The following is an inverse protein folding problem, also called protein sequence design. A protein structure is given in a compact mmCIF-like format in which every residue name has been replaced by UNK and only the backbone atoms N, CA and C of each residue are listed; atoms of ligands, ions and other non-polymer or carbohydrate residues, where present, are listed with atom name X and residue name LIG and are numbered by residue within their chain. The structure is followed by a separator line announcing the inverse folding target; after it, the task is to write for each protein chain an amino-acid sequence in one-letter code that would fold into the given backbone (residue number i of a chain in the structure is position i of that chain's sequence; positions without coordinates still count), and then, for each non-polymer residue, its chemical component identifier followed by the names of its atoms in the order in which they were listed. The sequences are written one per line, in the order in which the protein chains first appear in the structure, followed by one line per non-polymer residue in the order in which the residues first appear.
data_IF_102774011489
#
_entry.id   IF_102774011489
#
_cell.length_a   1.000
_cell.length_b   1.000
_cell.length_c   1.000
_cell.angle_alpha   90.00
_cell.angle_beta   90.00
_cell.angle_gamma   90.00
#
_symmetry.space_group_name_H-M   'P 1'
#
loop_
_entity.id
_entity.type
_entity.pdbx_description
1 polymer ?
#
# COMPACT_ATOMS: atom_id res chain seq x y z
N UNK A 1 66.92 -33.77 -5.29
CA UNK A 1 65.29 -34.03 -5.19
C UNK A 1 64.83 -32.78 -4.56
N UNK A 2 64.13 -32.23 -5.81
CA UNK A 2 63.49 -30.51 -4.80
C UNK A 2 62.55 -31.08 -4.04
N UNK A 3 62.09 -30.51 -2.85
CA UNK A 3 61.45 -30.81 -2.09
C UNK A 3 60.32 -29.31 -2.36
N UNK A 4 59.32 -29.85 -3.30
CA UNK A 4 58.35 -28.70 -3.56
C UNK A 4 57.42 -28.86 -2.48
N UNK A 5 57.31 -27.70 -1.80
CA UNK A 5 56.45 -27.86 -0.38
C UNK A 5 54.79 -27.43 -0.68
N UNK A 6 54.03 -28.10 -0.42
CA UNK A 6 52.65 -27.32 -0.82
C UNK A 6 52.10 -26.27 -0.86
N UNK A 7 51.89 -25.41 -1.30
CA UNK A 7 51.28 -23.81 -1.64
C UNK A 7 50.00 -24.10 -0.73
N UNK A 8 49.49 -23.64 0.32
CA UNK A 8 48.38 -23.59 1.08
C UNK A 8 46.94 -23.59 -0.06
N UNK A 9 45.78 -23.69 0.65
CA UNK A 9 44.76 -24.23 -0.17
C UNK A 9 43.89 -22.94 -0.32
N UNK A 10 44.32 -21.86 -1.36
CA UNK A 10 43.51 -20.94 -1.99
C UNK A 10 41.65 -21.27 -1.97
N UNK A 11 41.56 -21.97 -2.06
CA UNK A 11 40.31 -22.08 -2.17
C UNK A 11 39.02 -22.10 -1.22
N UNK A 12 39.86 -22.68 0.00
CA UNK A 12 39.22 -22.87 1.44
C UNK A 12 38.84 -21.07 2.19
N UNK A 13 39.73 -20.35 1.83
CA UNK A 13 39.18 -18.77 2.36
C UNK A 13 38.47 -17.87 1.58
N UNK A 14 38.39 -18.61 0.18
CA UNK A 14 37.45 -18.11 -0.61
C UNK A 14 35.77 -18.71 -0.44
N UNK A 15 35.56 -19.50 0.11
CA UNK A 15 34.79 -20.91 -0.01
C UNK A 15 34.19 -20.08 1.85
N UNK A 16 34.97 -20.11 2.86
CA UNK A 16 34.87 -19.42 4.11
C UNK A 16 34.19 -17.78 4.12
N UNK A 17 34.66 -16.97 2.81
CA UNK A 17 34.22 -15.87 3.05
C UNK A 17 32.81 -15.80 2.46
N UNK A 18 32.60 -16.51 1.56
CA UNK A 18 31.33 -16.56 0.40
C UNK A 18 30.09 -17.08 1.77
N UNK A 19 30.54 -18.29 2.31
CA UNK A 19 29.77 -18.73 3.83
C UNK A 19 29.56 -17.74 4.66
N UNK A 20 30.52 -16.86 5.13
CA UNK A 20 30.44 -16.04 6.15
C UNK A 20 29.13 -14.96 5.85
N UNK A 21 29.53 -14.78 4.20
CA UNK A 21 28.55 -13.42 3.96
C UNK A 21 27.30 -13.91 3.49
N UNK A 22 26.60 -15.18 3.55
CA UNK A 22 25.65 -15.54 3.25
C UNK A 22 25.29 -16.09 4.31
N UNK A 23 25.71 -16.60 5.69
CA UNK A 23 25.17 -16.27 7.07
C UNK A 23 25.08 -15.00 7.53
N UNK A 24 25.81 -13.52 7.74
CA UNK A 24 25.33 -12.69 7.80
C UNK A 24 24.21 -12.23 6.93
N UNK A 25 23.55 -12.45 5.77
CA UNK A 25 22.33 -11.92 5.01
C UNK A 25 21.44 -13.05 5.83
N UNK A 26 21.46 -14.06 6.23
CA UNK A 26 20.81 -14.77 6.83
C UNK A 26 20.12 -14.41 8.19
N UNK A 27 21.12 -13.93 8.84
CA UNK A 27 20.83 -13.40 10.38
C UNK A 27 20.34 -12.31 10.17
N UNK A 28 20.64 -10.84 9.09
CA UNK A 28 20.36 -10.27 8.93
C UNK A 28 18.35 -10.06 8.74
N UNK A 29 18.44 -10.95 7.97
CA UNK A 29 16.61 -11.28 7.61
C UNK A 29 16.10 -11.51 8.76
N UNK A 30 16.81 -12.33 10.02
CA UNK A 30 16.06 -12.94 10.98
C UNK A 30 15.79 -11.40 11.36
N UNK A 31 16.70 -10.72 12.03
CA UNK A 31 16.68 -9.74 12.90
C UNK A 31 15.58 -9.06 12.28
N UNK A 32 15.05 -8.77 11.03
CA UNK A 32 14.11 -7.62 10.56
C UNK A 32 12.69 -8.27 11.07
N UNK A 33 12.37 -9.55 10.67
CA UNK A 33 11.46 -10.20 11.36
C UNK A 33 10.99 -10.38 12.60
N UNK A 34 12.32 -10.44 13.45
CA UNK A 34 12.17 -10.41 14.85
C UNK A 34 11.69 -8.84 14.93
N UNK A 35 12.59 -8.04 15.00
CA UNK A 35 12.40 -6.41 15.45
C UNK A 35 10.80 -6.00 14.88
N UNK A 36 10.35 -6.32 13.56
CA UNK A 36 9.27 -6.10 13.38
C UNK A 36 8.08 -7.00 14.75
N UNK A 37 8.22 -8.42 14.42
CA UNK A 37 7.00 -8.81 15.35
C UNK A 37 7.54 -8.17 16.74
N UNK A 38 8.42 -7.88 17.58
CA UNK A 38 8.57 -7.20 18.58
C UNK A 38 7.70 -6.18 18.97
N UNK A 39 8.51 -5.23 18.26
CA UNK A 39 7.64 -3.92 17.72
C UNK A 39 5.97 -3.71 17.64
N UNK A 40 5.61 -4.30 16.80
CA UNK A 40 4.46 -4.70 16.44
C UNK A 40 3.33 -5.29 18.04
N UNK A 41 4.69 -5.97 18.25
CA UNK A 41 3.82 -7.23 19.68
C UNK A 41 3.33 -5.76 20.83
N UNK A 42 4.36 -4.82 21.13
CA UNK A 42 4.65 -4.04 22.05
C UNK A 42 3.85 -2.14 21.91
N UNK A 43 3.66 -2.00 20.76
CA UNK A 43 2.94 -1.15 19.62
C UNK A 43 1.92 -1.00 19.11
N UNK A 44 1.73 -2.53 18.57
CA UNK A 44 0.62 -2.70 17.69
C UNK A 44 1.10 -1.79 16.49
N UNK A 45 -0.06 -1.87 15.08
CA UNK A 45 -0.17 -1.57 14.08
C UNK A 45 0.23 0.27 14.18
N UNK A 46 1.17 0.66 13.74
CA UNK A 46 1.25 2.28 13.11
C UNK A 46 2.00 2.76 11.91
N UNK A 47 2.12 3.87 11.98
CA UNK A 47 2.88 4.39 10.53
C UNK A 47 3.92 4.83 11.43
N UNK A 48 4.61 4.82 12.53
CA UNK A 48 5.69 4.71 12.90
C UNK A 48 6.58 3.21 12.70
N UNK A 49 5.99 1.94 13.17
CA UNK A 49 5.82 0.46 12.73
C UNK A 49 6.31 0.68 11.33
N UNK A 50 5.91 1.24 10.28
CA UNK A 50 5.69 1.36 9.12
C UNK A 50 6.93 1.95 8.59
N UNK A 51 7.70 3.24 8.84
CA UNK A 51 8.26 4.01 8.71
C UNK A 51 9.22 3.60 9.17
N UNK A 52 9.88 2.48 10.38
CA UNK A 52 10.72 1.84 10.75
C UNK A 52 11.27 0.47 10.00
N UNK A 53 10.19 -0.08 9.35
CA UNK A 53 10.04 -1.78 8.63
C UNK A 53 10.74 -0.61 7.49
N UNK A 54 10.04 0.09 6.78
CA UNK A 54 10.95 0.95 5.56
C UNK A 54 12.33 1.02 5.92
N UNK A 55 12.65 2.01 7.08
CA UNK A 55 13.98 2.32 7.38
C UNK A 55 14.97 0.72 7.83
N UNK A 56 14.21 0.00 8.33
CA UNK A 56 15.29 -1.35 8.08
C UNK A 56 15.35 -2.16 6.98
N UNK A 57 14.80 -1.82 6.41
CA UNK A 57 14.91 -2.49 4.79
C UNK A 57 15.82 -2.08 4.16
N UNK A 58 15.53 -0.66 3.83
CA UNK A 58 16.48 0.26 3.48
C UNK A 58 18.04 -0.09 4.06
N UNK A 59 18.42 0.06 5.26
CA UNK A 59 19.19 -0.17 5.72
C UNK A 59 20.53 -2.01 5.43
N UNK A 60 19.13 -2.66 5.34
CA UNK A 60 19.61 -3.98 5.86
C UNK A 60 19.67 -4.32 3.95
N UNK A 61 19.10 -3.91 2.95
CA UNK A 61 18.92 -3.96 1.89
C UNK A 61 19.89 -2.95 0.84
N UNK A 62 20.64 -2.41 1.34
CA UNK A 62 21.53 -0.80 0.99
C UNK A 62 20.87 -0.10 -0.32
N UNK A 63 19.74 0.07 0.15
CA UNK A 63 18.36 1.17 -0.27
C UNK A 63 18.76 2.34 0.17
N UNK A 64 19.39 4.06 -0.32
CA UNK A 64 19.29 4.66 -0.17
C UNK A 64 17.71 5.43 -0.34
N UNK A 65 17.02 5.12 -0.98
CA UNK A 65 15.75 5.40 -1.35
C UNK A 65 14.58 4.47 -0.88
N UNK A 66 13.49 4.80 -0.47
CA UNK A 66 12.11 3.67 0.01
C UNK A 66 11.42 4.17 -0.25
N UNK A 67 10.14 3.71 -0.67
CA UNK A 67 8.99 4.19 0.02
C UNK A 67 7.45 2.87 0.11
N UNK A 68 7.29 2.78 1.41
CA UNK A 68 6.02 2.06 1.49
C UNK A 68 4.36 2.64 1.12
N UNK A 69 3.60 2.35 0.10
CA UNK A 69 2.30 3.08 -0.36
C UNK A 69 1.37 2.09 -0.16
N UNK A 70 -0.19 2.78 -0.30
CA UNK A 70 -1.47 1.80 0.04
C UNK A 70 -2.18 3.04 -1.03
N UNK A 71 -2.93 1.51 -1.74
CA UNK A 71 -3.99 1.70 -2.54
C UNK A 71 -5.22 2.29 -2.18
N UNK A 72 -5.68 3.60 -2.63
CA UNK A 72 -7.01 4.34 -2.05
C UNK A 72 -7.29 5.17 -3.12
N UNK A 73 -8.47 4.97 -3.89
CA UNK A 73 -9.54 5.31 -4.49
C UNK A 73 -7.90 6.21 -5.77
N UNK A 74 -8.19 4.65 -6.38
CA UNK A 74 -7.02 5.08 -7.92
C UNK A 74 -5.73 5.33 -7.93
N UNK A 75 -5.05 5.92 -6.86
CA UNK A 75 -3.89 6.51 -6.54
C UNK A 75 -3.17 5.55 -4.70
N UNK A 76 -2.07 5.59 -5.42
CA UNK A 76 -1.27 5.15 -4.21
C UNK A 76 -0.68 6.19 -3.18
N UNK A 77 -1.32 6.08 -2.06
CA UNK A 77 -0.93 7.19 -0.76
C UNK A 77 0.47 6.67 -0.16
N UNK A 78 1.38 7.73 -0.40
CA UNK A 78 2.55 7.27 0.37
C UNK A 78 2.67 7.08 2.03
N UNK A 79 2.72 5.96 2.84
CA UNK A 79 2.48 5.40 3.91
C UNK A 79 3.77 6.22 4.44
N UNK A 80 4.69 5.60 3.91
CA UNK A 80 5.95 5.58 4.60
C UNK A 80 7.15 6.11 3.59
N UNK A 81 8.57 6.86 3.68
CA UNK A 81 9.29 7.32 2.94
C UNK A 81 10.70 7.15 3.51
N UNK A 82 11.73 6.97 2.62
CA UNK A 82 13.24 7.70 2.99
C UNK A 82 13.88 7.48 1.22
N UNK A 83 14.58 8.93 2.16
CA UNK A 83 15.35 9.37 0.91
C UNK A 83 14.63 10.67 -0.10
N UNK A 84 15.10 10.41 -1.28
CA UNK A 84 14.05 11.31 -3.16
C UNK A 84 13.07 10.10 -3.65
N UNK A 85 12.03 10.74 -3.06
CA UNK A 85 10.68 10.15 -3.13
C UNK A 85 9.72 11.28 -2.59
N UNK A 86 8.37 10.91 -2.97
CA UNK A 86 7.69 12.14 -2.50
C UNK A 86 7.01 11.71 -1.01
N UNK A 87 6.45 12.82 0.05
CA UNK A 87 6.54 13.08 1.18
C UNK A 87 5.73 12.19 1.90
N UNK A 88 5.45 11.45 3.00
CA UNK A 88 4.08 10.77 3.77
C UNK A 88 2.90 12.00 3.39
N UNK A 89 1.59 11.00 3.16
CA UNK A 89 0.52 11.66 2.69
C UNK A 89 0.10 11.56 1.70
N UNK A 90 1.49 12.10 0.39
CA UNK A 90 1.49 12.63 -0.95
C UNK A 90 0.55 11.23 -1.95
N UNK A 91 -0.18 11.68 -2.87
CA UNK A 91 -1.18 10.93 -3.51
C UNK A 91 -0.19 10.82 -5.23
N UNK A 92 -0.14 9.02 -5.65
CA UNK A 92 0.49 9.43 -6.92
C UNK A 92 -0.61 8.00 -7.77
N UNK A 93 -0.96 9.17 -8.71
CA UNK A 93 -1.78 8.09 -9.65
C UNK A 93 -1.61 7.02 -9.99
N UNK A 94 -1.92 5.96 -9.99
CA UNK A 94 -1.88 4.35 -10.87
C UNK A 94 -1.95 4.38 -12.22
N UNK A 95 -0.74 5.53 -13.09
CA UNK A 95 -0.79 5.31 -14.67
C UNK A 95 0.23 5.04 -15.19
N UNK A 96 0.05 4.06 -16.37
CA UNK A 96 1.21 3.49 -16.84
C UNK A 96 1.82 2.38 -16.43
N UNK A 97 2.86 2.15 -15.73
CA UNK A 97 3.18 0.75 -15.26
C UNK A 97 2.54 0.25 -14.03
N UNK A 98 2.04 1.36 -13.39
CA UNK A 98 1.51 1.36 -12.18
C UNK A 98 -0.12 0.85 -12.19
N UNK A 99 -0.83 1.35 -13.16
CA UNK A 99 -2.00 0.55 -14.03
C UNK A 99 -1.80 -0.98 -14.18
N UNK A 100 -0.98 -1.42 -14.73
CA UNK A 100 -0.82 -2.44 -15.69
C UNK A 100 -0.23 -3.61 -14.15
N UNK A 101 0.93 -2.86 -13.31
CA UNK A 101 1.30 -4.05 -12.06
C UNK A 101 0.41 -4.20 -11.06
N UNK A 102 -0.88 -3.28 -10.74
CA UNK A 102 -1.60 -3.51 -9.61
C UNK A 102 -2.87 -3.55 -10.23
N UNK A 103 -3.53 -4.52 -11.27
CA UNK A 103 -4.25 -4.46 -12.37
C UNK A 103 -4.80 -5.43 -11.47
N UNK A 104 -6.25 -5.46 -11.52
CA UNK A 104 -6.94 -6.96 -10.54
C UNK A 104 -7.39 -8.03 -11.26
N UNK A 105 -7.13 -9.32 -11.61
CA UNK A 105 -6.46 -10.11 -10.71
C UNK A 105 -5.08 -9.26 -10.67
N UNK A 106 -4.18 -9.13 -9.80
CA UNK A 106 -2.43 -8.88 -9.79
C UNK A 106 -1.80 -10.36 -9.61
N UNK A 107 -1.18 -9.98 -10.38
CA UNK A 107 0.23 -10.90 -10.10
C UNK A 107 1.21 -10.70 -9.05
N UNK A 108 1.80 -11.09 -8.28
CA UNK A 108 2.61 -10.71 -7.27
C UNK A 108 4.28 -11.62 -7.57
N UNK A 109 4.80 -10.26 -8.58
CA UNK A 109 6.03 -10.19 -8.74
C UNK A 109 7.03 -9.19 -8.67
N UNK A 110 8.10 -9.21 -8.36
CA UNK A 110 8.86 -8.54 -8.94
C UNK A 110 9.25 -7.68 -9.95
N UNK A 111 8.73 -6.16 -9.86
CA UNK A 111 9.42 -5.24 -11.16
C UNK A 111 10.44 -4.52 -10.94
N UNK A 112 11.53 -4.75 -12.04
CA UNK A 112 12.80 -3.77 -11.56
C UNK A 112 12.95 -2.62 -12.82
N UNK A 113 11.99 -1.99 -13.17
CA UNK A 113 11.99 -1.09 -14.00
C UNK A 113 11.35 0.04 -13.70
N UNK A 114 12.30 1.42 -13.62
CA UNK A 114 12.52 2.99 -12.76
C UNK A 114 11.12 3.30 -13.13
N UNK A 115 10.37 3.93 -12.16
CA UNK A 115 8.72 4.56 -12.07
C UNK A 115 8.91 6.21 -11.39
N UNK A 116 9.28 6.99 -12.95
CA UNK A 116 9.35 8.25 -12.39
C UNK A 116 8.44 8.76 -11.36
N UNK A 117 7.16 8.54 -11.78
CA UNK A 117 6.17 9.21 -10.59
C UNK A 117 6.16 8.98 -9.11
N UNK A 118 7.39 7.71 -8.90
CA UNK A 118 7.52 7.54 -7.57
C UNK A 118 8.39 8.28 -6.92
N UNK A 119 9.21 8.53 -7.80
CA UNK A 119 10.91 9.11 -7.59
C UNK A 119 10.83 10.79 -7.25
N UNK A 120 11.74 11.54 -6.63
CA UNK A 120 12.16 12.44 -6.19
C UNK A 120 13.61 12.98 -7.79
N UNK A 121 13.88 11.72 -8.24
CA UNK A 121 14.94 11.83 -8.56
C UNK A 121 15.02 11.84 -10.21
N UNK A 122 16.32 12.68 -10.38
CA UNK A 122 16.27 12.52 -12.19
C UNK A 122 16.99 11.17 -12.72
N UNK A 123 16.33 10.11 -13.97
CA UNK A 123 16.66 9.12 -13.58
C UNK A 123 17.71 8.78 -14.55
N UNK A 124 18.71 9.76 -14.48
CA UNK A 124 19.82 9.71 -15.23
C UNK A 124 21.67 10.52 -14.81
N UNK A 125 21.04 10.58 -13.61
CA UNK A 125 22.19 10.95 -12.79
C UNK A 125 23.10 10.32 -12.05
N UNK A 126 22.37 9.58 -11.50
CA UNK A 126 23.41 8.48 -10.63
C UNK A 126 23.42 6.61 -11.46
N UNK A 127 24.59 6.55 -11.86
CA UNK A 127 25.05 5.37 -12.44
C UNK A 127 24.94 3.94 -11.44
N UNK A 128 24.33 3.03 -12.12
CA UNK A 128 24.66 1.57 -10.71
C UNK A 128 23.16 2.08 -10.16
N UNK A 129 22.42 2.42 -10.20
CA UNK A 129 21.32 2.04 -9.16
C UNK A 129 20.28 1.34 -9.20
N UNK A 130 20.07 0.30 -8.71
CA UNK A 130 19.14 -0.66 -9.20
C UNK A 130 17.29 -0.53 -8.52
N UNK A 131 16.26 -0.30 -9.25
CA UNK A 131 15.19 -0.33 -8.76
C UNK A 131 14.46 -1.84 -8.36
N UNK A 132 13.25 -1.43 -7.59
CA UNK A 132 12.46 -2.77 -7.59
C UNK A 132 11.41 -2.19 -7.26
N UNK A 133 9.89 -2.65 -7.11
CA UNK A 133 8.90 -2.26 -7.67
C UNK A 133 8.22 -3.90 -6.91
N UNK A 134 7.38 -4.00 -5.57
CA UNK A 134 7.34 -5.07 -5.20
C UNK A 134 5.63 -5.13 -4.96
N UNK A 135 4.39 -5.25 -5.59
CA UNK A 135 3.01 -5.13 -5.33
C UNK A 135 3.26 -5.93 -3.64
N UNK A 136 2.08 -4.94 -2.79
CA UNK A 136 1.39 -5.23 -2.10
C UNK A 136 0.24 -5.92 -1.90
N UNK A 137 -0.24 -7.01 -2.02
CA UNK A 137 -1.26 -7.70 -2.27
C UNK A 137 -1.31 -8.72 -1.27
N UNK A 138 -3.07 -8.85 -1.08
CA UNK A 138 -3.43 -9.77 -0.52
C UNK A 138 -4.64 -10.51 -1.06
N UNK A 139 -5.53 -11.34 -1.36
CA UNK A 139 -6.54 -11.95 -2.01
C UNK A 139 -6.11 -12.18 -3.57
N UNK A 140 -5.56 -11.83 -4.19
CA UNK A 140 -5.27 -11.43 -5.49
C UNK A 140 -5.51 -9.93 -5.74
N UNK A 141 -5.90 -8.92 -5.25
CA UNK A 141 -5.89 -7.96 -5.22
C UNK A 141 -4.63 -6.77 -4.48
N UNK A 142 -4.12 -5.86 -5.34
CA UNK A 142 -3.79 -4.37 -4.69
C UNK A 142 -4.19 -3.95 -3.90
N UNK A 143 -3.09 -3.81 -2.24
CA UNK A 143 -3.16 -3.36 -1.33
C UNK A 143 -2.27 -1.94 -1.34
N UNK A 144 -1.32 -2.44 -2.21
CA UNK A 144 -0.13 -0.92 -1.96
C UNK A 144 1.01 -1.45 -3.13
N UNK A 145 1.99 -0.77 -2.72
CA UNK A 145 3.05 -0.99 -3.37
C UNK A 145 4.78 -0.83 -2.65
N UNK A 146 5.64 -1.53 -2.32
CA UNK A 146 6.83 -1.34 -1.65
C UNK A 146 7.65 -0.98 -2.86
N UNK A 147 8.21 0.31 -3.03
CA UNK A 147 9.44 0.54 -3.78
C UNK A 147 10.56 0.84 -2.85
N UNK A 148 12.03 0.12 -3.60
CA UNK A 148 13.12 0.31 -3.36
C UNK A 148 13.86 0.57 -4.60
N UNK A 149 15.30 1.74 -4.21
CA UNK A 149 16.80 2.16 -5.15
C UNK A 149 17.75 1.58 -4.37
N UNK A 150 18.33 0.45 -4.80
CA UNK A 150 19.42 0.07 -4.03
C UNK A 150 20.66 0.26 -4.73
N UNK A 151 21.68 0.49 -3.92
CA UNK A 151 23.43 0.70 -4.40
C UNK A 151 23.90 -0.21 -5.13
N UNK A 152 23.05 -1.82 -4.96
CA UNK A 152 23.88 -2.73 -5.92
C UNK A 152 22.62 -3.55 -6.14
N UNK A 153 22.89 -4.95 -6.93
CA UNK A 153 21.66 -5.68 -7.13
C UNK A 153 21.16 -6.66 -6.60
N UNK A 154 20.14 -6.57 -6.03
CA UNK A 154 19.32 -7.89 -4.76
C UNK A 154 19.65 -9.16 -5.34
N UNK A 155 19.86 -10.23 -4.61
CA UNK A 155 20.45 -11.56 -5.01
C UNK A 155 18.57 -11.97 -4.51
N UNK A 156 18.30 -13.24 -4.72
CA UNK A 156 16.99 -14.29 -5.15
C UNK A 156 16.54 -14.44 -3.75
N UNK A 157 17.16 -14.45 -2.72
CA UNK A 157 17.07 -14.16 -1.35
C UNK A 157 16.61 -12.67 -0.52
N UNK A 158 17.17 -12.10 -1.18
CA UNK A 158 16.32 -10.93 -0.15
C UNK A 158 15.07 -10.53 -1.30
N UNK A 159 15.26 -10.97 -2.51
CA UNK A 159 13.77 -10.50 -3.37
C UNK A 159 12.82 -11.61 -2.59
N UNK A 160 13.24 -12.63 -2.07
CA UNK A 160 11.88 -13.21 -1.45
C UNK A 160 11.73 -12.93 -0.14
N UNK A 161 12.41 -12.25 0.49
CA UNK A 161 12.51 -11.66 1.95
C UNK A 161 11.20 -10.11 1.67
N UNK A 162 12.19 -9.81 0.76
CA UNK A 162 11.14 -8.53 0.62
C UNK A 162 9.49 -9.33 0.07
N UNK A 163 9.36 -10.17 -0.81
CA UNK A 163 8.46 -10.61 -1.14
C UNK A 163 7.44 -11.13 0.08
N UNK A 164 7.96 -11.88 0.77
CA UNK A 164 7.61 -12.39 2.32
C UNK A 164 6.46 -11.12 3.24
N UNK A 165 7.47 -9.86 3.34
CA UNK A 165 7.47 -8.75 3.86
C UNK A 165 6.27 -8.29 3.57
N UNK A 166 6.20 -7.90 2.03
CA UNK A 166 5.10 -7.62 1.08
C UNK A 166 3.66 -8.13 1.21
N UNK A 167 3.52 -9.23 1.30
CA UNK A 167 2.24 -10.25 1.73
C UNK A 167 2.18 -10.02 3.33
N UNK A 168 2.67 -9.75 4.08
CA UNK A 168 2.23 -9.52 5.63
C UNK A 168 1.93 -8.67 5.17
N UNK A 169 2.20 -7.47 5.16
CA UNK A 169 1.97 -5.93 4.79
C UNK A 169 0.40 -6.00 4.11
N UNK A 170 0.40 -6.94 3.29
CA UNK A 170 -1.00 -6.91 2.32
C UNK A 170 -1.87 -7.63 3.28
N UNK A 171 -1.76 -8.64 4.36
CA UNK A 171 -2.69 -8.75 5.38
C UNK A 171 -3.01 -7.79 6.54
N UNK A 172 -1.94 -6.92 6.83
CA UNK A 172 -2.14 -6.24 7.62
C UNK A 172 -2.93 -4.75 7.37
N UNK A 173 -2.15 -3.80 6.21
CA UNK A 173 -3.43 -3.15 5.31
C UNK A 173 -4.89 -3.03 5.27
N UNK A 174 -4.76 -4.07 4.49
CA UNK A 174 -6.15 -5.02 4.40
C UNK A 174 -6.83 -4.61 5.38
N UNK A 175 -6.38 -5.54 6.63
CA UNK A 175 -7.35 -5.38 7.76
C UNK A 175 -7.84 -4.17 8.56
N UNK A 176 -6.60 -2.48 8.36
CA UNK A 176 -6.92 -1.69 8.23
C UNK A 176 -7.97 -0.88 7.37
N UNK A 177 -7.65 -0.93 6.18
CA UNK A 177 -9.23 -0.81 5.23
C UNK A 177 -10.10 -1.32 5.59
N UNK A 178 -10.62 -2.33 6.08
CA UNK A 178 -11.53 -3.28 6.02
C UNK A 178 -12.27 -2.87 7.94
N UNK A 179 -11.53 -2.70 8.70
CA UNK A 179 -11.53 -1.81 9.93
C UNK A 179 -12.19 -0.41 9.72
N UNK A 180 -11.56 0.29 9.22
CA UNK A 180 -12.45 1.73 8.68
C UNK A 180 -13.47 1.55 7.85
N UNK A 181 -13.89 0.81 7.13
CA UNK A 181 -14.97 0.75 6.23
C UNK A 181 -16.14 -0.40 6.86
N UNK A 182 -15.55 -0.81 8.07
CA UNK A 182 -16.27 -1.39 9.21
C UNK A 182 -16.83 -0.32 10.25
N UNK A 183 -15.88 0.58 10.33
CA UNK A 183 -16.57 1.64 11.79
C UNK A 183 -17.03 2.20 11.00
N UNK A 184 -17.27 2.66 9.42
CA UNK A 184 -18.29 3.58 8.72
C UNK A 184 -19.21 2.93 8.35
N UNK A 185 -19.42 1.58 8.22
CA UNK A 185 -20.92 0.83 7.96
C UNK A 185 -21.89 0.99 9.22
N UNK A 186 -21.05 0.94 10.30
CA UNK A 186 -21.70 1.41 11.87
C UNK A 186 -22.81 2.45 11.82
N UNK A 187 -22.22 3.77 10.76
CA UNK A 187 -23.16 4.82 10.29
C UNK A 187 -24.39 4.12 9.44
N UNK A 188 -23.92 3.49 8.33
CA UNK A 188 -25.84 2.63 7.98
C UNK A 188 -26.44 2.31 8.43
N UNK A 189 -25.80 1.42 9.49
CA UNK A 189 -27.05 1.07 10.95
C UNK A 189 -27.65 2.09 11.18
N UNK A 190 -27.70 3.44 11.94
CA UNK A 190 -28.17 4.19 11.91
C UNK A 190 -29.69 5.22 10.98
N UNK A 191 -28.93 4.65 9.73
CA UNK A 191 -29.63 5.37 8.57
C UNK A 191 -31.44 4.01 8.82
N UNK A 192 -32.25 4.15 8.23
CA UNK A 192 -33.32 3.36 7.66
C UNK A 192 -33.38 3.15 6.23
N UNK A 193 -34.08 1.75 5.99
CA UNK A 193 -34.18 1.37 4.93
C UNK A 193 -33.95 2.38 3.41
N UNK A 194 -35.03 3.21 3.81
CA UNK A 194 -35.26 4.33 2.97
C UNK A 194 -34.75 5.42 2.98
N UNK A 195 -33.48 5.79 3.87
CA UNK A 195 -33.02 6.84 4.08
C UNK A 195 -31.43 6.26 3.52
N UNK A 196 -31.62 5.15 3.19
CA UNK A 196 -30.05 4.24 2.59
C UNK A 196 -30.13 4.47 1.31
N UNK A 197 -31.30 3.97 0.69
CA UNK A 197 -31.76 4.14 -0.58
C UNK A 197 -31.53 5.63 -0.77
N UNK A 198 -31.93 6.40 -0.79
CA UNK A 198 -31.86 7.55 -0.77
C UNK A 198 -30.45 8.35 -0.72
N UNK A 199 -29.77 8.17 0.39
CA UNK A 199 -28.31 8.25 0.39
C UNK A 199 -27.47 7.42 -0.78
N UNK A 200 -27.76 6.17 -1.13
CA UNK A 200 -27.08 5.32 -2.23
C UNK A 200 -27.37 6.21 -3.27
N UNK A 201 -28.27 7.44 -3.74
CA UNK A 201 -28.37 7.79 -4.62
C UNK A 201 -27.95 9.30 -4.80
N UNK A 202 -27.29 9.94 -3.42
CA UNK A 202 -26.65 10.95 -3.60
C UNK A 202 -25.49 11.14 -4.30
N UNK A 203 -25.00 10.23 -4.31
CA UNK A 203 -23.21 10.15 -5.34
C UNK A 203 -23.88 10.85 -6.86
N UNK A 204 -25.09 10.35 -7.57
CA UNK A 204 -25.58 10.36 -8.82
C UNK A 204 -25.88 12.28 -9.10
N UNK A 205 -25.83 13.18 -7.93
CA UNK A 205 -26.13 14.53 -8.71
C UNK A 205 -27.75 14.90 -8.44
N UNK A 206 -28.71 13.80 -8.78
CA UNK A 206 -29.53 13.51 -9.17
C UNK A 206 -30.89 14.53 -8.29
N UNK A 207 -31.50 15.60 -9.06
CA UNK A 207 -32.31 16.61 -8.08
C UNK A 207 -33.44 15.73 -7.42
N UNK A 208 -34.33 16.41 -6.30
CA UNK A 208 -35.39 15.93 -5.67
C UNK A 208 -36.59 14.96 -6.31
N UNK A 209 -36.22 15.81 -7.82
CA UNK A 209 -37.40 15.34 -8.58
C UNK A 209 -37.14 14.03 -9.23
N UNK A 210 -35.95 13.90 -9.71
CA UNK A 210 -35.33 12.93 -10.03
C UNK A 210 -35.29 12.02 -9.23
N UNK A 211 -34.83 11.79 -7.90
CA UNK A 211 -34.49 10.82 -6.79
C UNK A 211 -35.79 10.41 -6.32
N UNK A 212 -36.71 11.42 -6.15
CA UNK A 212 -38.36 10.84 -6.32
C UNK A 212 -39.04 9.63 -7.19
N UNK A 213 -38.80 10.30 -8.42
CA UNK A 213 -39.27 9.29 -9.63
C UNK A 213 -38.48 7.69 -9.33
N UNK A 214 -37.15 7.71 -9.46
CA UNK A 214 -36.62 6.54 -8.76
C UNK A 214 -36.77 5.61 -7.68
N UNK A 215 -37.57 6.68 -6.72
CA UNK A 215 -37.99 5.93 -5.75
C UNK A 215 -39.24 5.49 -5.16
N UNK A 216 -40.39 6.27 -6.15
CA UNK A 216 -41.93 6.18 -6.35
C UNK A 216 -42.31 7.11 -5.22
N UNK A 217 -41.49 8.07 -4.41
CA UNK A 217 -41.84 8.85 -3.91
C UNK A 217 -42.27 10.46 -4.11
N UNK A 218 -42.92 11.12 -2.79
CA UNK A 218 -42.36 12.60 -3.12
C UNK A 218 -41.27 13.65 -3.25
N UNK A 219 -41.17 14.37 -3.94
CA UNK A 219 -40.16 15.63 -3.57
C UNK A 219 -39.94 16.12 -2.54
N UNK A 220 -40.56 16.07 -1.96
CA UNK A 220 -40.86 16.29 -0.48
C UNK A 220 -40.11 15.51 0.70
N UNK A 221 -40.81 14.49 -0.01
CA UNK A 221 -40.46 13.38 0.99
C UNK A 221 -38.81 12.77 0.57
N UNK A 222 -38.42 12.98 -0.47
CA UNK A 222 -36.92 12.68 -0.55
C UNK A 222 -35.94 14.04 0.17
N UNK A 223 -36.54 15.28 0.26
CA UNK A 223 -35.77 16.18 1.13
C UNK A 223 -36.18 16.04 2.93
N UNK A 224 -37.31 15.44 3.02
CA UNK A 224 -37.42 15.07 4.26
C UNK A 224 -36.25 13.93 4.76
N UNK A 225 -36.13 12.81 4.10
CA UNK A 225 -34.84 11.83 4.35
C UNK A 225 -33.58 12.46 3.92
N UNK A 226 -33.06 13.22 3.63
CA UNK A 226 -31.72 13.97 3.04
C UNK A 226 -31.87 14.61 4.31
N UNK A 227 -32.61 15.32 4.90
CA UNK A 227 -32.53 16.23 6.06
C UNK A 227 -32.46 15.43 7.08
N UNK A 228 -33.10 14.22 7.46
CA UNK A 228 -32.78 13.29 8.31
C UNK A 228 -31.49 12.33 8.00
N UNK A 229 -30.86 12.33 7.25
CA UNK A 229 -29.48 11.65 6.89
C UNK A 229 -28.75 12.65 7.43
N UNK A 230 -28.72 13.61 6.88
CA UNK A 230 -27.42 14.99 7.90
C UNK A 230 -28.06 14.70 9.05
N UNK A 231 -28.48 15.13 9.71
CA UNK A 231 -28.85 14.97 10.95
C UNK A 231 -28.35 13.60 11.93
N UNK A 232 -29.01 12.70 10.89
CA UNK A 232 -28.18 11.26 12.01
C UNK A 232 -26.74 10.96 11.92
N UNK A 233 -25.95 11.52 10.62
CA UNK A 233 -24.52 10.95 10.00
C UNK A 233 -23.69 12.54 10.35
N UNK A 234 -24.50 13.80 10.89
CA UNK A 234 -23.98 14.73 11.40
C UNK A 234 -23.04 15.30 10.25
N UNK A 235 -23.91 15.49 9.65
CA UNK A 235 -23.41 16.22 8.38
C UNK A 235 -23.84 17.45 7.94
N UNK A 236 -23.26 18.20 7.08
CA UNK A 236 -23.51 19.71 6.58
C UNK A 236 -24.90 20.12 5.75
N UNK A 237 -24.55 19.21 4.87
CA UNK A 237 -24.61 19.46 3.65
C UNK A 237 -25.03 18.29 2.72
N UNK A 238 -25.75 18.45 1.85
CA UNK A 238 -25.59 17.36 0.60
C UNK A 238 -24.61 16.87 -0.35
N UNK A 239 -23.84 17.55 -0.43
CA UNK A 239 -22.42 17.32 -0.77
C UNK A 239 -21.25 16.66 0.07
N UNK A 240 -21.46 16.85 1.24
CA UNK A 240 -20.67 15.88 2.30
C UNK A 240 -21.46 14.61 2.54
N UNK A 241 -22.96 14.45 2.38
CA UNK A 241 -23.09 13.22 2.41
C UNK A 241 -23.07 12.58 0.96
N UNK A 242 -23.60 13.00 -0.57
CA UNK A 242 -22.94 12.54 -1.49
C UNK A 242 -21.25 12.04 -1.25
N UNK A 243 -20.58 12.85 -0.62
CA UNK A 243 -18.78 12.46 -0.50
C UNK A 243 -18.77 11.03 0.17
N UNK A 244 -19.69 11.35 1.54
CA UNK A 244 -19.67 9.98 1.96
C UNK A 244 -20.35 8.81 1.33
N UNK A 245 -21.17 9.03 0.87
CA UNK A 245 -21.95 7.45 -0.05
C UNK A 245 -20.87 7.03 -1.07
N UNK A 246 -20.19 7.73 -1.69
CA UNK A 246 -18.71 7.25 -2.32
C UNK A 246 -17.70 6.88 -1.55
N UNK A 247 -17.50 7.40 -0.72
CA UNK A 247 -16.66 6.60 0.66
C UNK A 247 -16.91 5.54 1.06
N UNK A 248 -18.19 5.32 1.35
CA UNK A 248 -18.76 4.18 1.52
C UNK A 248 -19.08 3.03 0.36
N UNK A 249 -18.61 3.34 -0.81
CA UNK A 249 -18.78 2.28 -2.18
C UNK A 249 -20.07 2.35 -2.71
N UNK A 250 -20.92 3.39 -2.53
CA UNK A 250 -22.08 3.53 -3.56
C UNK A 250 -21.85 4.33 -4.94
N UNK A 251 -21.78 3.82 -5.50
CA UNK A 251 -21.60 4.28 -7.30
C UNK A 251 -22.56 5.00 -7.80
N UNK A 252 -22.45 5.80 -8.69
CA UNK A 252 -23.18 6.57 -9.53
C UNK A 252 -23.81 5.37 -10.79
N UNK A 253 -24.29 4.86 -10.70
CA UNK A 253 -24.94 3.48 -11.13
C UNK A 253 -24.83 4.74 -12.83
N UNK A 254 -24.33 4.63 -13.87
CA UNK A 254 -24.23 5.78 -14.94
C UNK A 254 -25.40 5.26 -15.80
N UNK A 255 -26.09 6.42 -15.93
CA UNK A 255 -26.33 6.31 -17.08
C UNK A 255 -25.47 7.42 -17.98
#
# INVERSE_FOLDING_TARGET
MPNESPSPPTESAFALRNALKQTQVQIAHERLFEGFGQRLFTSGWSEELLQWLLDEMCMQFGAPHGLISQQHAGALKILAQRGKTFPIGARVPMLGALAMWLKEPIHFEVHSQFVPSLWTIQGNTEPALHCYHLPIACQQRAVGLLGLITSNSLNANSLQVLHSICGLLGFALRGQTQTAAAIDDSYLQKLTPREREVFALLPSGASNALLAEKLGISPGTVKIHIERILSKLDLNDRTQAAVKAVEAGFKSDGL
#
